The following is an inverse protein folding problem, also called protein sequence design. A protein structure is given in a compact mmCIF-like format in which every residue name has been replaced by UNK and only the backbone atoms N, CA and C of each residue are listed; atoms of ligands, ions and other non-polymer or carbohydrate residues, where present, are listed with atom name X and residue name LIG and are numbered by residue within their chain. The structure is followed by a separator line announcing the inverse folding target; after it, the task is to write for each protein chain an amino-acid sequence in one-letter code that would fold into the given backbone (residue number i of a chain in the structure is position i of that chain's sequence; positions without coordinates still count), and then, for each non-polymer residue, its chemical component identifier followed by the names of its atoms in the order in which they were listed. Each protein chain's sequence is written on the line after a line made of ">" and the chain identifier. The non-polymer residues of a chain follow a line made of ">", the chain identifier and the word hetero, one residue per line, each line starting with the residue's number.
data_IF_783808567548
#
_entry.id   IF_783808567548
#
_cell.length_a   1.000
_cell.length_b   1.000
_cell.length_c   1.000
_cell.angle_alpha   90.00
_cell.angle_beta   90.00
_cell.angle_gamma   90.00
#
_symmetry.space_group_name_H-M   'P 1'
#
loop_
_entity.id
_entity.type
_entity.pdbx_description
1 polymer ?
#
# COMPACT_ATOMS: atom_id res chain seq x y z
N UNK A 1 11.71 14.01 -18.97
CA UNK A 1 10.77 14.71 -17.86
C UNK A 1 9.20 14.11 -17.65
N UNK A 2 8.97 13.25 -16.51
CA UNK A 2 8.01 12.57 -16.41
C UNK A 2 6.92 13.79 -15.85
N UNK A 3 5.55 14.02 -16.60
CA UNK A 3 4.67 14.32 -16.37
C UNK A 3 4.10 13.17 -15.30
N UNK A 4 4.36 13.51 -14.19
CA UNK A 4 3.85 12.62 -12.76
C UNK A 4 2.28 13.35 -12.78
N UNK A 5 1.00 13.05 -13.64
CA UNK A 5 -0.35 13.06 -13.41
C UNK A 5 -0.11 12.60 -12.07
N UNK A 6 -0.68 13.93 -10.78
CA UNK A 6 -0.92 13.39 -9.39
C UNK A 6 -2.18 12.54 -9.49
N UNK A 7 -1.51 11.07 -9.18
CA UNK A 7 -2.71 10.09 -9.11
C UNK A 7 -2.83 9.86 -7.51
N UNK A 8 -2.46 10.79 -6.67
CA UNK A 8 -2.48 10.88 -5.30
C UNK A 8 -3.40 11.61 -4.96
N UNK A 9 -4.38 11.05 -3.75
CA UNK A 9 -5.12 11.89 -3.21
C UNK A 9 -4.47 12.70 -2.14
N UNK A 10 -4.03 13.74 -1.91
CA UNK A 10 -3.30 14.84 -0.78
C UNK A 10 -4.57 14.90 0.33
N UNK A 11 -3.92 14.95 1.19
CA UNK A 11 -4.49 15.41 2.57
C UNK A 11 -4.06 16.90 2.90
N UNK A 12 -4.82 17.47 3.48
CA UNK A 12 -4.17 19.09 3.79
C UNK A 12 -2.84 19.52 4.25
N UNK A 13 -2.46 18.23 4.55
CA UNK A 13 -0.63 17.79 4.92
C UNK A 13 -0.07 17.23 3.99
N UNK A 14 -0.31 17.29 2.63
CA UNK A 14 -0.08 16.97 1.74
C UNK A 14 0.86 15.83 1.15
N UNK A 15 0.03 14.44 1.76
CA UNK A 15 0.16 13.53 2.02
C UNK A 15 -0.91 12.81 0.95
N UNK A 16 -0.35 11.14 0.93
CA UNK A 16 -1.63 10.28 0.36
C UNK A 16 -2.32 9.68 1.34
N UNK A 17 -3.60 10.16 1.07
CA UNK A 17 -4.68 9.92 2.02
C UNK A 17 -5.40 8.62 1.50
N UNK A 18 -5.34 7.50 1.98
CA UNK A 18 -6.23 6.20 1.47
C UNK A 18 -7.14 6.37 1.61
N UNK A 19 -7.63 7.59 2.45
CA UNK A 19 -9.51 7.58 2.90
C UNK A 19 -10.03 8.68 2.60
N UNK A 20 -9.34 9.73 1.59
CA UNK A 20 -9.85 11.05 1.25
C UNK A 20 -10.99 10.25 0.00
N UNK A 21 -11.73 11.25 0.12
CA UNK A 21 -12.80 11.04 -0.70
C UNK A 21 -13.63 12.15 -1.81
N UNK A 22 -12.75 12.51 -2.81
CA UNK A 22 -13.23 13.22 -3.47
C UNK A 22 -14.11 13.23 -4.61
N UNK A 23 -14.59 11.68 -4.90
CA UNK A 23 -15.94 11.49 -5.66
C UNK A 23 -16.91 12.29 -4.60
N UNK A 24 -17.76 12.69 -5.60
CA UNK A 24 -19.03 13.30 -4.87
C UNK A 24 -19.78 12.32 -4.67
N UNK A 25 -19.95 11.25 -5.58
CA UNK A 25 -21.08 10.03 -5.39
C UNK A 25 -20.33 9.46 -3.76
N UNK A 26 -19.28 9.54 -3.54
CA UNK A 26 -19.00 9.22 -1.82
C UNK A 26 -19.39 10.13 -0.96
N UNK A 27 -19.36 11.28 -0.95
CA UNK A 27 -19.10 11.93 0.12
C UNK A 27 -20.57 12.18 0.57
N UNK A 28 -21.95 11.66 0.45
CA UNK A 28 -23.35 11.63 0.82
C UNK A 28 -23.73 10.77 1.35
N UNK A 29 -22.73 9.53 1.26
CA UNK A 29 -22.76 8.16 2.21
C UNK A 29 -21.67 7.87 2.88
N UNK A 30 -21.63 8.66 4.38
CA UNK A 30 -21.11 8.44 5.80
C UNK A 30 -19.62 7.07 5.49
N UNK A 31 -18.47 6.93 6.05
CA UNK A 31 -17.42 6.55 5.77
C UNK A 31 -17.88 4.89 5.45
N UNK A 32 -17.26 5.08 4.15
CA UNK A 32 -17.70 3.30 3.16
C UNK A 32 -16.58 2.81 3.43
N UNK A 33 -16.64 1.66 3.66
CA UNK A 33 -15.03 0.81 3.30
C UNK A 33 -14.55 0.85 2.18
N UNK A 34 -13.38 1.11 2.33
CA UNK A 34 -13.27 0.97 0.64
C UNK A 34 -12.22 -0.54 0.46
N UNK A 35 -12.19 -0.95 -0.62
CA UNK A 35 -10.98 -1.80 -0.91
C UNK A 35 -10.28 -1.87 -1.58
N UNK A 36 -9.47 -2.42 -1.13
CA UNK A 36 -7.82 -2.26 -1.56
C UNK A 36 -7.19 -3.88 -2.14
N UNK A 37 -6.75 -4.10 -3.27
CA UNK A 37 -6.17 -5.04 -4.07
C UNK A 37 -4.65 -5.19 -3.48
N UNK A 38 -4.07 -6.28 -3.14
CA UNK A 38 -2.85 -6.26 -2.99
C UNK A 38 -2.77 -7.62 -4.29
N UNK A 39 -1.41 -6.88 -4.82
CA UNK A 39 -0.90 -8.09 -5.73
C UNK A 39 0.94 -8.85 -5.35
N UNK A 40 0.88 -10.28 -5.55
CA UNK A 40 2.08 -10.07 -5.09
C UNK A 40 2.88 -10.71 -6.16
N UNK A 41 3.87 -9.90 -6.78
CA UNK A 41 4.86 -10.00 -7.99
C UNK A 41 5.40 -11.45 -7.83
N UNK A 42 5.50 -12.45 -6.65
CA UNK A 42 6.30 -13.72 -6.89
C UNK A 42 5.19 -14.54 -7.50
N UNK A 43 3.79 -14.39 -7.58
CA UNK A 43 2.74 -15.23 -7.90
C UNK A 43 2.24 -15.02 -9.49
N UNK A 44 2.94 -14.02 -10.15
CA UNK A 44 2.37 -13.67 -11.42
C UNK A 44 3.24 -12.89 -12.18
N UNK A 45 3.17 -13.17 -13.32
CA UNK A 45 4.84 -12.55 -14.08
C UNK A 45 4.00 -10.91 -14.01
N UNK A 46 4.34 -9.47 -14.78
CA UNK A 46 4.11 -8.39 -14.71
C UNK A 46 3.01 -8.30 -15.11
N UNK A 47 3.01 -8.99 -16.53
CA UNK A 47 1.88 -8.37 -17.82
C UNK A 47 0.57 -9.22 -16.98
N UNK A 48 0.10 -10.35 -16.16
CA UNK A 48 -0.61 -10.76 -15.37
C UNK A 48 -1.17 -9.88 -14.10
N UNK A 49 -0.17 -9.46 -13.52
CA UNK A 49 -0.23 -8.89 -12.49
C UNK A 49 -1.38 -6.97 -13.13
N UNK A 50 -0.50 -6.65 -14.10
CA UNK A 50 -1.36 -5.38 -14.65
C UNK A 50 -2.74 -5.48 -15.01
N UNK A 51 -2.96 -6.83 -15.73
CA UNK A 51 -4.40 -7.23 -16.24
C UNK A 51 -5.32 -7.16 -15.00
N UNK A 52 -5.07 -7.85 -13.67
CA UNK A 52 -5.68 -8.30 -12.58
C UNK A 52 -5.93 -6.56 -11.44
N UNK A 53 -4.51 -5.79 -11.67
CA UNK A 53 -5.02 -4.12 -11.30
C UNK A 53 -5.71 -3.95 -12.34
N UNK A 54 -6.05 -3.92 -13.47
CA UNK A 54 -7.18 -3.06 -14.51
C UNK A 54 -8.57 -3.63 -13.86
N UNK A 55 -8.74 -4.92 -13.43
CA UNK A 55 -10.21 -5.48 -13.66
C UNK A 55 -10.30 -5.29 -11.87
N UNK A 56 -9.14 -5.19 -11.09
CA UNK A 56 -9.69 -4.75 -9.48
C UNK A 56 -10.18 -3.22 -9.83
N UNK A 57 -9.50 -2.44 -10.48
CA UNK A 57 -10.02 -0.64 -11.04
C UNK A 57 -11.74 -1.06 -11.36
N UNK A 58 -11.36 -1.48 -12.63
CA UNK A 58 -12.83 -1.66 -12.93
C UNK A 58 -14.24 -2.14 -11.71
N UNK A 59 -13.40 -3.13 -10.47
CA UNK A 59 -14.49 -3.37 -9.47
C UNK A 59 -14.81 -2.54 -8.54
N UNK A 60 -13.71 -1.42 -8.65
CA UNK A 60 -14.09 -0.58 -7.44
C UNK A 60 -12.98 -0.25 -6.72
N UNK A 61 -11.79 -1.15 -6.69
CA UNK A 61 -10.61 -0.62 -5.82
C UNK A 61 -9.83 0.52 -5.77
N UNK A 62 -9.86 1.05 -4.37
CA UNK A 62 -9.55 2.34 -4.22
C UNK A 62 -7.74 2.63 -3.99
N UNK A 63 -6.97 1.55 -4.32
CA UNK A 63 -5.44 0.93 -4.34
C UNK A 63 -4.96 0.08 -4.59
N UNK A 64 -3.75 0.17 -5.44
CA UNK A 64 -3.36 -1.22 -5.63
C UNK A 64 -2.34 -1.17 -4.44
N UNK A 65 -2.27 -2.52 -3.58
CA UNK A 65 -0.86 -2.21 -2.89
C UNK A 65 0.05 -3.94 -3.93
N UNK A 66 1.27 -3.36 -3.69
CA UNK A 66 1.94 -4.30 -4.63
C UNK A 66 3.45 -4.79 -3.19
N UNK A 67 3.01 -5.93 -3.15
CA UNK A 67 4.07 -6.45 -1.91
C UNK A 67 4.13 -8.20 -2.28
N UNK A 68 5.53 -8.48 -2.01
CA UNK A 68 5.86 -9.72 -2.31
C UNK A 68 6.00 -10.48 -0.71
N UNK A 69 6.57 -11.58 -0.32
CA UNK A 69 6.94 -12.23 0.63
C UNK A 69 8.61 -12.04 0.83
N UNK A 70 9.33 -12.50 1.61
CA UNK A 70 10.65 -11.75 2.21
C UNK A 70 11.69 -12.05 1.39
N UNK A 71 11.71 -13.29 -0.06
CA UNK A 71 12.38 -13.06 -0.87
C UNK A 71 12.11 -12.46 -1.95
N UNK A 72 10.87 -11.80 -1.94
CA UNK A 72 10.54 -10.66 -3.20
C UNK A 72 11.90 -10.31 -3.68
N UNK A 73 12.46 -10.45 -4.81
CA UNK A 73 13.61 -9.17 -5.39
C UNK A 73 13.27 -7.68 -5.39
N UNK A 74 13.84 -7.23 -5.41
CA UNK A 74 13.81 -5.52 -6.24
C UNK A 74 13.21 -4.94 -7.63
N UNK A 75 13.74 -6.03 -8.79
CA UNK A 75 13.68 -6.39 -9.71
C UNK A 75 12.62 -6.32 -10.10
N UNK A 76 11.68 -7.61 -9.53
CA UNK A 76 10.59 -7.66 -9.85
C UNK A 76 9.38 -7.34 -9.17
N UNK A 77 9.70 -6.60 -8.30
CA UNK A 77 8.38 -5.69 -7.90
C UNK A 77 8.51 -4.20 -8.67
N UNK A 78 9.99 -4.09 -9.21
CA UNK A 78 9.93 -2.53 -9.98
C UNK A 78 9.13 -3.10 -11.49
N UNK A 79 9.62 -4.27 -12.01
CA UNK A 79 8.96 -4.58 -12.90
C UNK A 79 7.11 -4.60 -13.36
N UNK A 80 6.69 -5.49 -12.23
CA UNK A 80 5.35 -4.92 -11.48
C UNK A 80 4.78 -4.16 -11.72
N UNK A 81 5.35 -3.13 -10.88
CA UNK A 81 5.20 -1.77 -10.27
C UNK A 81 4.95 -1.04 -11.97
N UNK A 82 5.90 -1.30 -12.76
CA UNK A 82 5.83 -0.73 -14.18
C UNK A 82 4.68 -1.00 -14.82
N UNK A 83 4.32 -2.21 -15.13
CA UNK A 83 3.30 -3.02 -16.03
C UNK A 83 2.23 -2.54 -15.36
N UNK A 84 2.13 -2.44 -13.93
CA UNK A 84 0.91 -1.98 -13.66
C UNK A 84 0.34 0.12 -13.58
N UNK A 85 1.68 0.46 -13.90
CA UNK A 85 1.27 1.85 -14.14
C UNK A 85 1.65 2.14 -15.48
N UNK A 86 1.94 1.59 -16.23
CA UNK A 86 1.70 1.85 -17.94
C UNK A 86 0.41 1.41 -18.25
N UNK A 87 -0.18 0.11 -17.74
CA UNK A 87 -1.87 -0.21 -17.83
C UNK A 87 -2.70 0.55 -17.28
N UNK A 88 -2.56 1.35 -15.90
CA UNK A 88 -3.45 2.14 -16.06
C UNK A 88 -3.50 3.45 -16.95
N UNK A 89 -2.32 3.77 -16.81
CA UNK A 89 -1.83 5.35 -17.93
C UNK A 89 -2.67 4.97 -19.17
N UNK A 90 -2.28 3.76 -19.70
CA UNK A 90 -3.13 3.60 -21.28
C UNK A 90 -4.63 3.63 -20.69
N UNK A 91 -5.59 2.90 -19.93
CA UNK A 91 -6.81 2.71 -19.65
C UNK A 91 -7.11 3.81 -19.41
N UNK A 92 -6.46 5.20 -18.67
CA UNK A 92 -7.14 6.56 -18.24
C UNK A 92 -7.16 7.20 -20.11
N UNK A 93 -5.90 6.92 -20.68
CA UNK A 93 -5.73 7.82 -21.92
C UNK A 93 -7.06 7.25 -23.05
N UNK A 94 -6.87 5.69 -22.65
CA UNK A 94 -8.26 5.39 -23.46
C UNK A 94 -9.71 5.63 -23.11
N UNK A 95 -10.53 5.88 -21.73
CA UNK A 95 -11.47 6.58 -21.68
C UNK A 95 -11.36 7.84 -21.99
N UNK A 96 -10.27 8.77 -21.72
CA UNK A 96 -10.05 10.48 -21.81
C UNK A 96 -10.81 10.56 -23.92
N UNK A 97 -10.21 9.88 -24.49
CA UNK A 97 -11.32 9.69 -25.76
C UNK A 97 -12.86 9.40 -25.99
N UNK A 98 -13.57 9.06 -24.83
CA UNK A 98 -14.89 8.77 -24.69
C UNK A 98 -15.40 10.08 -24.01
N UNK A 99 -16.64 10.83 -23.87
CA UNK A 99 -16.95 12.17 -23.54
C UNK A 99 -18.32 11.44 -22.23
N UNK A 100 -18.22 10.29 -22.34
CA UNK A 100 -19.12 9.43 -21.27
C UNK A 100 -18.32 8.84 -19.97
N UNK A 101 -17.15 8.71 -20.66
CA UNK A 101 -16.09 8.13 -19.56
C UNK A 101 -15.89 8.68 -18.50
N UNK A 102 -15.76 7.76 -17.23
CA UNK A 102 -15.21 8.60 -16.16
C UNK A 102 -12.97 7.97 -15.83
N UNK A 103 -12.52 9.08 -16.57
CA UNK A 103 -11.58 8.96 -16.86
C UNK A 103 -10.72 9.13 -14.94
N UNK A 104 -11.45 9.38 -13.98
CA UNK A 104 -10.86 9.72 -13.14
C UNK A 104 -11.10 8.09 -12.31
N UNK A 105 -11.86 7.40 -12.88
CA UNK A 105 -11.51 6.06 -12.26
C UNK A 105 -10.10 5.19 -12.46
N UNK A 106 -9.55 5.90 -13.94
CA UNK A 106 -7.85 4.76 -13.80
C UNK A 106 -7.29 5.55 -12.60
N UNK A 107 -7.52 6.60 -11.75
CA UNK A 107 -6.64 7.24 -11.36
C UNK A 107 -6.57 6.93 -9.69
N UNK A 108 -5.89 6.12 -9.78
CA UNK A 108 -5.58 4.56 -8.51
C UNK A 108 -4.31 4.57 -8.22
N UNK A 109 -3.91 5.21 -6.62
CA UNK A 109 -2.42 4.94 -6.14
C UNK A 109 -1.67 3.33 -6.26
N UNK A 110 -0.75 2.98 -6.53
CA UNK A 110 -0.16 2.15 -6.39
C UNK A 110 1.19 2.06 -5.37
N UNK A 111 0.86 1.24 -4.26
CA UNK A 111 1.94 1.68 -3.02
C UNK A 111 2.31 0.36 -3.02
N UNK A 112 3.44 -0.13 -2.35
CA UNK A 112 4.34 -1.02 -2.14
C UNK A 112 3.85 -1.04 -0.65
N UNK A 113 3.67 -2.30 -0.46
CA UNK A 113 3.86 -2.99 0.91
C UNK A 113 4.75 -4.00 1.12
N UNK A 114 6.16 -3.86 1.34
CA UNK A 114 7.52 -4.54 1.17
C UNK A 114 7.68 -5.27 2.41
N UNK A 115 8.12 -6.51 1.74
CA UNK A 115 8.52 -7.52 3.07
C UNK A 115 10.15 -7.07 3.57
N UNK A 116 10.40 -5.73 3.14
CA UNK A 116 11.52 -5.14 3.98
C UNK A 116 12.12 -3.87 2.91
N UNK A 117 13.46 -3.72 3.21
CA UNK A 117 14.08 -2.96 2.89
C UNK A 117 14.45 -3.08 1.04
N UNK A 118 14.87 -4.59 0.90
CA UNK A 118 15.11 -5.08 -0.45
C UNK A 118 14.14 -4.84 -1.62
N UNK A 119 12.91 -4.85 -1.30
CA UNK A 119 12.13 -4.90 -1.88
C UNK A 119 11.21 -3.60 -2.47
N UNK A 120 12.06 -2.58 -2.90
CA UNK A 120 11.44 -1.33 -3.25
C UNK A 120 11.61 -0.99 -4.62
N UNK A 121 10.83 -0.25 -5.25
CA UNK A 121 10.55 0.20 -6.40
C UNK A 121 10.29 1.61 -7.05
N UNK A 122 11.24 2.84 -7.48
CA UNK A 122 10.71 4.09 -7.76
C UNK A 122 9.44 4.21 -8.46
N UNK A 123 8.87 2.99 -9.15
CA UNK A 123 7.86 3.47 -9.86
C UNK A 123 6.28 3.41 -9.02
N UNK A 124 6.46 2.85 -8.01
CA UNK A 124 5.07 2.78 -7.37
C UNK A 124 5.25 4.91 -6.76
N UNK A 125 3.78 4.98 -6.45
CA UNK A 125 3.30 5.84 -6.11
C UNK A 125 3.98 6.31 -4.56
N UNK A 126 3.67 5.61 -3.31
CA UNK A 126 4.16 5.70 -1.97
C UNK A 126 4.46 3.81 -1.68
N UNK A 127 4.61 3.72 -0.21
CA UNK A 127 5.15 2.94 0.54
C UNK A 127 4.40 3.07 1.95
N UNK A 128 3.53 1.89 2.26
CA UNK A 128 3.81 1.67 3.76
C UNK A 128 4.95 1.47 4.24
N UNK A 129 5.46 2.43 5.41
CA UNK A 129 6.30 2.40 6.13
C UNK A 129 5.70 2.13 7.75
N UNK A 130 5.87 0.45 7.41
CA UNK A 130 4.98 -0.25 8.26
C UNK A 130 6.30 -0.87 9.36
N UNK A 131 5.95 -0.45 10.68
CA UNK A 131 6.11 -0.61 12.23
C UNK A 131 5.84 -2.31 12.34
N UNK A 132 6.26 -3.26 12.61
CA UNK A 132 5.42 -4.78 13.33
C UNK A 132 5.41 -4.65 14.74
N UNK A 133 4.91 -3.93 15.07
CA UNK A 133 4.73 -3.38 16.27
C UNK A 133 4.66 -4.31 17.44
N UNK A 134 4.37 -5.54 17.04
CA UNK A 134 4.38 -6.46 18.50
C UNK A 134 5.39 -7.61 17.59
N UNK A 135 6.65 -7.20 17.21
CA UNK A 135 7.65 -7.72 16.70
C UNK A 135 8.65 -8.19 18.27
N UNK A 136 9.14 -9.09 18.54
CA UNK A 136 10.31 -9.51 19.74
C UNK A 136 11.55 -8.90 18.96
N UNK A 137 11.70 -8.74 17.67
CA UNK A 137 13.13 -8.38 16.73
C UNK A 137 12.97 -7.19 16.21
N UNK A 138 14.20 -6.55 17.03
CA UNK A 138 14.39 -4.73 16.39
C UNK A 138 14.49 -4.67 15.12
N UNK A 139 15.20 -5.75 14.21
CA UNK A 139 14.84 -5.71 12.48
C UNK A 139 13.26 -4.86 11.97
N UNK A 140 12.16 -5.87 12.33
CA UNK A 140 11.13 -5.21 12.20
C UNK A 140 10.26 -3.94 12.53
N UNK A 141 11.37 -3.69 13.65
CA UNK A 141 10.57 -2.17 14.48
C UNK A 141 11.22 -0.62 14.29
N UNK A 142 12.71 -0.95 13.71
CA UNK A 142 13.59 0.07 13.10
C UNK A 142 14.30 -0.54 12.20
N UNK A 143 14.99 -1.16 11.54
CA UNK A 143 16.26 -1.32 11.05
C UNK A 143 15.92 -1.57 9.81
N UNK A 144 15.10 -2.31 9.10
CA UNK A 144 13.96 -2.10 8.22
C UNK A 144 14.15 -0.84 7.99
N UNK A 145 13.70 0.02 8.33
CA UNK A 145 13.70 1.33 8.26
C UNK A 145 14.87 1.97 8.13
N UNK A 146 15.62 2.21 8.83
CA UNK A 146 16.83 3.03 8.68
C UNK A 146 17.93 2.46 7.20
N UNK A 147 17.37 1.08 6.50
CA UNK A 147 18.37 0.58 5.48
C UNK A 147 17.48 1.44 4.54
N UNK A 148 16.17 1.29 4.61
CA UNK A 148 14.75 1.79 3.57
C UNK A 148 14.54 3.53 3.35
N UNK A 149 15.26 4.40 4.26
CA UNK A 149 14.85 5.67 4.39
C UNK A 149 15.63 6.59 3.81
N UNK A 150 16.50 6.25 3.25
CA UNK A 150 17.36 7.12 2.05
C UNK A 150 16.96 6.59 0.60
N UNK A 151 16.52 5.32 0.47
CA UNK A 151 16.28 5.26 -0.69
C UNK A 151 14.56 5.61 -1.01
N UNK A 152 13.60 5.42 -0.06
CA UNK A 152 12.55 6.75 -0.27
C UNK A 152 12.31 8.14 -0.16
N UNK A 153 13.15 8.39 0.30
CA UNK A 153 13.70 9.99 0.26
C UNK A 153 13.92 10.43 -1.11
N UNK A 154 15.11 9.56 -1.59
CA UNK A 154 15.44 10.21 -2.88
C UNK A 154 14.38 9.55 -4.35
N UNK A 155 14.02 8.67 -3.89
CA UNK A 155 12.96 8.36 -5.20
C UNK A 155 11.71 8.75 -5.14
N UNK A 156 11.03 10.09 -3.92
CA UNK A 156 9.94 10.69 -3.75
C UNK A 156 9.06 9.93 -3.45
N UNK A 157 9.06 8.80 -2.76
CA UNK A 157 8.09 8.15 -2.98
C UNK A 157 7.12 8.63 -1.36
N UNK A 158 5.81 8.48 -1.62
CA UNK A 158 4.87 9.09 -0.19
C UNK A 158 5.28 8.11 0.72
N UNK A 159 5.76 8.12 1.67
CA UNK A 159 5.58 7.42 3.07
C UNK A 159 4.27 7.42 3.64
N UNK A 160 4.01 5.85 3.85
CA UNK A 160 2.64 5.85 4.80
C UNK A 160 2.83 5.21 6.00
N UNK A 161 2.80 6.37 7.10
CA UNK A 161 3.05 5.23 9.00
C UNK A 161 2.73 4.75 9.11
N UNK A 162 2.76 3.20 9.07
CA UNK A 162 1.79 2.12 9.48
C UNK A 162 2.52 1.39 10.55
N UNK A 163 1.32 1.39 11.79
CA UNK A 163 1.59 0.29 12.85
C UNK A 163 0.78 -1.04 12.20
N UNK A 164 1.62 -2.13 12.09
CA UNK A 164 1.43 -3.82 11.54
C UNK A 164 1.56 -4.41 13.18
N UNK A 165 0.22 -4.82 13.09
CA UNK A 165 -0.04 -5.54 14.48
C UNK A 165 -0.40 -7.19 14.03
N UNK A 166 0.28 -8.34 14.07
CA UNK A 166 -0.22 -9.57 13.94
C UNK A 166 -1.17 -9.99 14.87
N UNK A 167 -2.33 -10.65 15.05
CA UNK A 167 -2.86 -11.52 15.79
C UNK A 167 -3.05 -13.34 15.15
N UNK A 168 -3.24 -13.98 16.09
CA UNK A 168 -3.06 -15.40 16.14
C UNK A 168 -3.89 -15.82 14.65
N UNK A 169 -3.52 -16.66 14.08
CA UNK A 169 -2.47 -17.60 14.25
C UNK A 169 -0.82 -16.99 13.49
N UNK A 170 -1.06 -15.58 12.93
CA UNK A 170 0.18 -15.07 12.55
C UNK A 170 0.39 -15.61 11.47
N UNK A 171 0.51 -16.96 10.93
CA UNK A 171 0.91 -17.43 9.33
C UNK A 171 2.15 -17.21 8.85
N UNK A 172 2.62 -17.05 8.14
CA UNK A 172 4.26 -16.97 7.62
C UNK A 172 5.15 -15.39 8.29
N UNK A 173 3.85 -14.32 8.65
CA UNK A 173 4.46 -13.12 8.74
C UNK A 173 5.17 -13.15 9.98
N UNK A 174 3.63 -13.82 11.11
CA UNK A 174 4.21 -13.90 12.18
C UNK A 174 5.43 -15.08 12.90
N UNK A 175 5.86 -15.62 12.13
CA UNK A 175 7.09 -16.26 12.32
C UNK A 175 8.31 -15.98 11.91
N UNK A 176 8.42 -14.96 10.49
CA UNK A 176 9.45 -14.56 10.12
C UNK A 176 9.99 -13.12 10.50
N UNK A 177 8.57 -12.61 11.17
CA UNK A 177 8.33 -11.25 11.60
C UNK A 177 8.98 -11.29 13.65
N UNK A 178 8.69 -12.70 13.96
CA UNK A 178 9.00 -12.62 15.44
C UNK A 178 8.09 -12.37 15.72
N UNK A 179 6.57 -12.22 16.14
CA UNK A 179 5.69 -11.33 16.62
C UNK A 179 5.27 -12.24 17.94
N UNK A 180 5.41 -11.25 18.78
CA UNK A 180 3.93 -12.02 19.73
C UNK A 180 2.81 -11.63 19.47
N UNK A 181 2.16 -13.19 19.11
CA UNK A 181 1.03 -13.23 18.31
C UNK A 181 -0.19 -12.90 19.58
N UNK A 182 -0.96 -11.94 19.52
CA UNK A 182 -2.23 -11.47 20.34
C UNK A 182 -3.40 -12.51 19.49
N UNK A 183 -3.60 -12.61 20.50
CA UNK A 183 -5.17 -13.34 20.57
C UNK A 183 -6.09 -12.76 20.14
N UNK A 184 -6.93 -13.39 19.03
CA UNK A 184 -8.16 -12.21 18.33
C UNK A 184 -9.29 -12.07 19.41
N UNK A 185 -9.41 -12.85 20.79
CA UNK A 185 -9.90 -12.10 21.57
C UNK A 185 -10.01 -10.98 22.72
N UNK A 186 -8.72 -10.93 22.48
CA UNK A 186 -7.60 -9.76 23.19
C UNK A 186 -8.06 -8.47 22.51
N UNK A 187 -9.35 -7.87 22.76
CA UNK A 187 -9.68 -6.96 22.24
C UNK A 187 -9.23 -5.58 23.21
N UNK A 188 -8.70 -5.67 24.11
CA UNK A 188 -7.54 -4.23 24.81
C UNK A 188 -6.55 -4.15 24.74
N UNK A 189 -5.62 -5.55 24.24
CA UNK A 189 -4.65 -5.17 23.83
C UNK A 189 -4.54 -4.61 22.42
N UNK A 190 -5.67 -5.25 21.73
CA UNK A 190 -5.57 -4.83 20.43
C UNK A 190 -5.92 -3.27 20.06
N UNK A 191 -6.89 -3.11 20.91
CA UNK A 191 -7.03 -1.46 20.87
C UNK A 191 -5.64 -0.39 21.98
N UNK A 192 -4.75 -1.28 22.47
CA UNK A 192 -4.01 -0.56 22.80
C UNK A 192 -2.65 -0.21 22.10
N UNK A 193 -2.86 -0.96 21.31
CA UNK A 193 -1.76 -1.19 20.15
C UNK A 193 -1.97 0.05 19.14
N UNK A 194 -3.37 -0.05 18.91
CA UNK A 194 -3.95 1.15 17.72
C UNK A 194 -3.87 2.31 18.36
N UNK A 195 -3.99 2.80 19.59
CA UNK A 195 -3.98 3.73 20.60
C UNK A 195 -2.67 4.59 20.74
N UNK A 196 -2.00 2.78 20.61
CA UNK A 196 -0.05 3.44 20.86
C UNK A 196 0.53 3.72 19.16
N UNK A 197 -0.30 3.33 18.05
CA UNK A 197 0.40 3.80 16.85
C UNK A 197 -0.67 5.58 16.37
N UNK A 198 -1.98 5.46 17.06
CA UNK A 198 -2.36 6.78 16.79
C UNK A 198 -1.02 7.78 18.05
N UNK A 199 -0.88 7.91 18.86
CA UNK A 199 0.29 8.64 19.53
C UNK A 199 1.78 8.93 19.37
N UNK A 200 1.90 7.76 17.87
CA UNK A 200 3.31 7.86 17.42
C UNK A 200 3.31 8.93 16.59
N UNK A 201 1.69 9.03 15.97
CA UNK A 201 1.13 9.75 14.73
C UNK A 201 1.27 8.72 13.46
N UNK A 202 0.91 7.30 13.41
CA UNK A 202 0.68 6.71 12.33
C UNK A 202 -0.26 6.72 11.91
N UNK A 203 -0.39 6.62 10.71
CA UNK A 203 -1.55 7.31 9.39
C UNK A 203 -2.22 5.86 9.72
N UNK A 204 -2.20 4.67 9.67
CA UNK A 204 -3.24 3.74 9.44
C UNK A 204 -2.71 2.44 10.26
N UNK A 205 -3.54 1.72 10.67
CA UNK A 205 -3.28 0.21 11.44
C UNK A 205 -3.56 -0.66 10.72
N UNK A 206 -2.57 -1.83 10.07
CA UNK A 206 -3.31 -2.96 9.51
C UNK A 206 -3.04 -4.44 10.28
N UNK A 207 -4.26 -5.02 10.61
CA UNK A 207 -4.52 -6.04 11.27
C UNK A 207 -4.44 -7.23 10.39
N UNK A 208 -3.52 -8.24 10.72
CA UNK A 208 -3.10 -9.54 10.29
C UNK A 208 -3.63 -10.66 11.18
#
# INVERSE_FOLDING_TARGET
>A
MKSFTNRVLYTQTGGIDLWATDSPMLSQRGERTKHITLIDPDKQPPEIAAKRALVAVECGTSAIFVGGSTDTGSNIVDATCIAIQEALELAMFASSQHPDADEDQWNVPVILFPGGAHAMSSNADGILFMMLMNSTNRKFLIVEHLEGASYIAKAGLQSIPTGYIVCAPGGAVGEVGQADLISPNDTELISAYCQTAEMYGFSTVYLE
#
